data_IF_948754652326
#
_entry.id   IF_948754652326
#
_cell.length_a   1.000
_cell.length_b   1.000
_cell.length_c   1.000
_cell.angle_alpha   90.00
_cell.angle_beta   90.00
_cell.angle_gamma   90.00
#
_symmetry.space_group_name_H-M   'P 1'
#
loop_
_entity.id
_entity.type
_entity.pdbx_description
1 polymer ?
#
# COMPACT_ATOMS: atom_id res chain seq x y z
N UNK A 1 1.79 -10.80 13.33
CA UNK A 1 2.37 -9.98 14.07
C UNK A 1 4.20 -9.44 13.99
N UNK A 2 5.03 -10.39 13.35
CA UNK A 2 5.96 -10.59 13.77
C UNK A 2 6.54 -10.05 12.12
N UNK A 3 5.76 -10.19 11.32
CA UNK A 3 6.33 -9.19 10.11
C UNK A 3 5.90 -7.87 10.01
N UNK A 4 5.19 -6.83 10.76
CA UNK A 4 5.19 -5.90 10.95
C UNK A 4 6.11 -5.29 11.53
N UNK A 5 6.94 -6.36 12.85
CA UNK A 5 7.69 -5.86 13.85
C UNK A 5 8.89 -6.01 12.70
N UNK A 6 9.03 -6.67 11.74
CA UNK A 6 10.55 -6.73 11.70
C UNK A 6 10.42 -5.82 10.25
N UNK A 7 9.47 -5.10 9.99
CA UNK A 7 9.50 -3.55 9.03
C UNK A 7 10.10 -2.42 9.66
N UNK A 8 10.31 -2.16 11.10
CA UNK A 8 11.28 -1.68 12.17
C UNK A 8 10.36 -0.09 12.11
N UNK A 9 8.90 -0.28 12.06
CA UNK A 9 8.54 1.23 11.45
C UNK A 9 8.46 2.31 12.83
N UNK A 10 8.82 1.89 14.21
CA UNK A 10 9.10 2.50 14.91
C UNK A 10 10.16 3.68 14.27
N UNK A 11 10.55 3.26 13.96
CA UNK A 11 11.83 4.75 13.21
C UNK A 11 11.85 5.64 11.92
N UNK A 12 10.15 5.45 11.66
CA UNK A 12 9.41 6.56 10.28
C UNK A 12 8.70 7.36 11.05
N UNK A 13 8.93 8.66 10.49
CA UNK A 13 8.67 9.83 10.88
C UNK A 13 7.12 10.07 10.13
N UNK A 14 6.30 10.83 10.69
CA UNK A 14 4.97 11.35 10.17
C UNK A 14 4.92 12.02 9.24
N UNK A 15 4.46 11.94 7.80
CA UNK A 15 5.00 13.32 6.54
C UNK A 15 3.92 13.96 6.47
N UNK A 16 3.03 13.34 6.01
CA UNK A 16 1.37 14.13 5.81
C UNK A 16 0.45 13.09 6.01
N UNK A 17 -0.67 13.60 6.26
CA UNK A 17 -1.74 13.16 6.52
C UNK A 17 -2.94 14.14 6.04
N UNK A 18 -4.29 12.96 5.09
CA UNK A 18 -4.93 13.93 4.18
C UNK A 18 -6.62 13.12 4.77
N UNK A 19 -7.32 13.89 4.80
CA UNK A 19 -8.98 13.52 4.84
C UNK A 19 -9.75 13.45 3.56
N UNK A 20 -9.93 12.29 3.55
CA UNK A 20 -10.84 12.29 1.53
C UNK A 20 -12.62 11.59 1.92
N UNK A 21 -13.35 12.60 0.82
CA UNK A 21 -14.14 11.92 1.29
C UNK A 21 -14.59 11.76 -0.02
N UNK A 22 -15.30 10.44 -0.29
CA UNK A 22 -15.65 9.95 -1.08
C UNK A 22 -17.49 9.42 -1.38
N UNK A 23 -18.06 9.44 -2.91
CA UNK A 23 -18.97 9.34 -3.26
C UNK A 23 -19.30 7.76 -3.58
N UNK A 24 -18.92 6.99 -2.21
CA UNK A 24 -18.73 5.48 -2.51
C UNK A 24 -19.21 4.62 -1.17
N UNK A 25 -19.29 3.65 -1.06
CA UNK A 25 -19.55 2.58 -0.04
C UNK A 25 -18.22 2.55 0.65
N UNK A 26 -18.31 2.73 1.75
CA UNK A 26 -16.62 2.78 2.68
C UNK A 26 -15.93 0.82 2.42
N UNK A 27 -16.30 0.38 2.20
CA UNK A 27 -15.84 -1.20 1.72
C UNK A 27 -14.92 -1.41 0.26
N UNK A 28 -15.86 -0.35 -0.64
CA UNK A 28 -15.21 -0.41 -2.15
C UNK A 28 -14.02 0.18 -2.12
N UNK A 29 -12.98 1.44 -1.69
CA UNK A 29 -11.94 1.85 -1.53
C UNK A 29 -11.16 0.03 -0.74
N UNK A 30 -11.51 -0.25 -0.22
CA UNK A 30 -10.47 -1.24 0.44
C UNK A 30 -10.83 -2.35 -0.54
N UNK A 31 -12.08 -2.92 -1.38
CA UNK A 31 -11.72 -3.92 -2.17
C UNK A 31 -10.36 -3.42 -3.37
N UNK A 32 -10.38 -2.08 -3.53
CA UNK A 32 -9.20 -1.65 -4.64
C UNK A 32 -7.65 -2.10 -4.61
N UNK A 33 -7.61 -2.36 -3.09
CA UNK A 33 -6.53 -2.61 -2.45
C UNK A 33 -6.56 -4.61 -2.27
N UNK A 34 -6.85 -5.34 -2.62
CA UNK A 34 -7.64 -6.74 -3.20
C UNK A 34 -6.64 -6.89 -4.16
N UNK A 35 -6.81 -6.45 -5.30
CA UNK A 35 -6.60 -6.75 -6.91
C UNK A 35 -5.54 -5.39 -7.32
N UNK A 36 -4.61 -5.89 -8.54
CA UNK A 36 -4.04 -5.19 -9.14
C UNK A 36 -4.59 -4.20 -10.60
N UNK A 37 -5.42 -5.10 -10.91
CA UNK A 37 -5.95 -5.02 -12.54
C UNK A 37 -6.76 -3.36 -12.72
N UNK A 38 -7.03 -2.68 -11.91
CA UNK A 38 -7.54 -2.18 -11.97
C UNK A 38 -6.43 -1.06 -12.51
N UNK A 39 -5.14 -0.66 -12.04
CA UNK A 39 -4.14 -0.10 -12.73
C UNK A 39 -3.89 -0.18 -13.94
N UNK A 40 -4.77 -0.82 -14.66
CA UNK A 40 -4.77 -0.74 -16.05
C UNK A 40 -5.62 0.51 -16.62
N UNK A 41 -6.75 0.73 -15.71
CA UNK A 41 -7.76 1.46 -16.40
C UNK A 41 -8.06 3.00 -15.32
N UNK A 42 -7.64 2.52 -14.28
CA UNK A 42 -7.72 3.88 -13.05
C UNK A 42 -6.38 4.52 -13.09
N UNK A 43 -5.12 4.08 -13.39
CA UNK A 43 -3.80 3.99 -13.07
C UNK A 43 -2.91 4.00 -13.82
N UNK A 44 -3.32 4.38 -15.45
CA UNK A 44 -2.48 3.70 -16.45
C UNK A 44 -1.36 4.50 -16.98
N UNK A 45 -1.38 5.60 -16.50
CA UNK A 45 -0.49 6.53 -16.85
C UNK A 45 0.81 6.59 -15.29
N UNK A 46 0.28 6.40 -14.25
CA UNK A 46 0.79 6.27 -13.05
C UNK A 46 1.82 5.14 -12.76
N UNK A 47 0.98 4.33 -11.94
CA UNK A 47 1.18 3.23 -11.59
C UNK A 47 1.35 1.54 -12.61
N UNK A 48 0.44 2.16 -13.36
CA UNK A 48 0.22 0.68 -14.37
C UNK A 48 1.92 0.66 -15.10
N UNK A 49 2.43 1.77 -15.47
CA UNK A 49 4.05 1.18 -15.89
C UNK A 49 4.57 0.89 -15.13
N UNK A 50 4.59 0.85 -13.72
CA UNK A 50 5.48 0.21 -12.51
C UNK A 50 5.19 -1.13 -11.98
N UNK A 51 4.27 -1.35 -12.22
CA UNK A 51 3.34 -2.85 -11.85
C UNK A 51 3.16 -4.04 -12.73
N UNK A 52 2.53 -5.23 -12.80
CA UNK A 52 2.40 -6.16 -12.95
C UNK A 52 0.71 -6.10 -13.03
N UNK A 53 0.50 -5.57 -13.83
CA UNK A 53 -1.72 -5.26 -13.54
C UNK A 53 -2.20 -7.05 -13.43
N UNK A 54 -1.57 -7.98 -13.72
CA UNK A 54 -2.23 -9.25 -13.63
C UNK A 54 -1.38 -10.36 -12.82
N UNK A 55 -0.22 -9.51 -11.73
CA UNK A 55 0.49 -10.74 -10.87
C UNK A 55 0.57 -10.15 -9.40
N UNK A 56 0.31 -10.92 -8.52
CA UNK A 56 0.53 -10.52 -7.34
C UNK A 56 0.38 -11.88 -6.34
N UNK A 57 0.93 -11.87 -5.10
CA UNK A 57 0.48 -12.69 -4.45
C UNK A 57 -0.25 -12.54 -3.24
N UNK A 58 -0.76 -13.27 -2.68
CA UNK A 58 -2.48 -13.51 -1.99
C UNK A 58 -1.68 -14.11 -1.02
N UNK A 59 -2.15 -13.59 0.63
CA UNK A 59 -2.31 -14.65 2.02
C UNK A 59 -3.49 -13.94 2.82
N UNK A 60 -3.86 -14.85 3.43
CA UNK A 60 -4.87 -14.69 4.26
C UNK A 60 -5.15 -15.32 5.68
N UNK A 61 -5.00 -14.22 6.60
CA UNK A 61 -5.14 -14.24 7.54
C UNK A 61 -6.29 -14.38 9.28
N UNK A 62 -6.72 -15.21 8.58
CA UNK A 62 -8.49 -15.09 9.27
C UNK A 62 -9.22 -14.13 8.16
N UNK A 63 -9.30 -13.09 9.54
CA UNK A 63 -10.43 -11.75 9.06
C UNK A 63 -9.36 -10.64 8.10
N UNK A 64 -7.83 -10.82 8.26
CA UNK A 64 -7.04 -9.94 7.29
C UNK A 64 -6.06 -10.52 6.27
N UNK A 65 -5.70 -9.93 5.48
CA UNK A 65 -5.42 -10.31 4.05
C UNK A 65 -4.01 -9.34 4.07
N UNK A 66 -2.75 -10.36 3.07
CA UNK A 66 -1.70 -9.55 2.62
C UNK A 66 -1.71 -10.03 0.94
N UNK A 67 -1.72 -8.67 0.33
CA UNK A 67 -1.48 -8.73 -0.91
C UNK A 67 -0.03 -8.68 -1.51
N UNK A 68 1.17 -8.88 -2.09
CA UNK A 68 2.38 -8.08 -2.60
C UNK A 68 2.04 -8.22 -4.06
N UNK A 69 1.78 -6.92 -4.59
CA UNK A 69 1.58 -6.89 -6.20
C UNK A 69 3.40 -6.43 -6.80
N UNK A 70 3.60 -7.04 -8.29
CA UNK A 70 4.87 -6.73 -7.86
C UNK A 70 5.15 -6.05 -8.83
N UNK A 71 6.55 -5.04 -9.05
CA UNK A 71 6.86 -3.98 -9.82
C UNK A 71 7.98 -5.13 -11.43
N UNK A 72 7.41 -4.19 -12.14
CA UNK A 72 8.57 -5.07 -13.59
C UNK A 72 9.41 -5.01 -13.14
N UNK A 73 9.97 -4.05 -12.17
CA UNK A 73 11.92 -4.14 -11.91
C UNK A 73 12.11 -5.42 -11.54
N UNK A 74 11.07 -6.59 -10.77
CA UNK A 74 11.71 -7.64 -10.14
C UNK A 74 12.36 -8.75 -11.13
N UNK A 75 11.84 -8.29 -12.11
CA UNK A 75 12.39 -8.83 -13.23
C UNK A 75 14.35 -9.29 -13.20
N UNK A 76 14.49 -8.39 -12.87
CA UNK A 76 16.22 -8.05 -12.25
C UNK A 76 16.77 -8.73 -11.44
N UNK A 77 15.88 -9.72 -10.39
CA UNK A 77 16.19 -10.68 -9.67
C UNK A 77 16.61 -12.39 -10.20
N UNK A 78 16.23 -12.07 -11.44
CA UNK A 78 16.34 -13.39 -12.20
C UNK A 78 18.11 -13.77 -12.80
N UNK A 79 18.57 -12.67 -12.51
CA UNK A 79 20.03 -12.16 -12.68
C UNK A 79 20.73 -12.76 -11.33
N UNK A 80 20.43 -12.11 -10.20
CA UNK A 80 21.11 -12.72 -8.95
C UNK A 80 20.78 -13.74 -7.95
N UNK A 81 21.57 -14.20 -7.43
CA UNK A 81 21.34 -15.28 -6.47
C UNK A 81 20.05 -15.47 -5.78
N UNK A 82 19.20 -15.99 -5.31
CA UNK A 82 18.38 -16.03 -4.46
C UNK A 82 18.96 -14.86 -3.12
N UNK A 83 19.69 -15.32 -2.58
CA UNK A 83 20.59 -14.80 -1.20
C UNK A 83 20.27 -13.24 -1.39
N UNK A 84 20.42 -12.92 -2.47
CA UNK A 84 20.65 -11.36 -3.20
C UNK A 84 19.45 -10.50 -3.10
N UNK A 85 18.25 -11.62 -3.25
CA UNK A 85 17.06 -10.90 -3.44
C UNK A 85 16.46 -10.16 -2.55
N UNK A 86 16.19 -8.80 -3.03
CA UNK A 86 14.80 -7.87 -2.37
C UNK A 86 13.74 -7.99 -2.96
N UNK A 87 12.86 -8.80 -2.58
CA UNK A 87 11.68 -8.65 -2.56
C UNK A 87 10.51 -7.67 -2.31
N UNK A 88 10.77 -6.91 -1.21
CA UNK A 88 10.01 -5.80 -0.86
C UNK A 88 10.70 -4.65 -1.36
N UNK A 89 11.69 -4.66 -1.86
CA UNK A 89 11.87 -3.07 -3.20
C UNK A 89 11.64 -3.37 -4.53
N UNK A 90 11.01 -4.93 -4.69
CA UNK A 90 10.60 -5.16 -6.37
C UNK A 90 8.97 -5.31 -6.00
N UNK A 91 8.02 -4.59 -5.09
CA UNK A 91 7.30 -4.76 -4.24
C UNK A 91 6.42 -4.09 -3.97
N UNK A 92 4.96 -3.77 -3.98
CA UNK A 92 4.07 -2.94 -3.19
C UNK A 92 3.42 -3.93 -1.88
N UNK A 93 3.39 -4.23 -0.82
CA UNK A 93 2.57 -4.73 -0.24
C UNK A 93 1.49 -3.82 1.09
N UNK A 94 1.09 -4.58 0.78
CA UNK A 94 -0.41 -4.31 1.33
C UNK A 94 -1.16 -5.47 2.67
N UNK A 95 -1.35 -4.61 3.01
CA UNK A 95 -1.99 -5.43 4.56
C UNK A 95 -3.51 -4.77 4.70
N UNK A 96 -3.93 -5.51 4.54
CA UNK A 96 -5.85 -5.58 4.63
C UNK A 96 -6.30 -5.59 6.35
N UNK A 97 -6.05 -4.70 6.89
CA UNK A 97 -6.65 -5.26 8.55
C UNK A 97 -7.74 -5.08 8.78
N UNK A 98 -8.66 -5.96 9.04
CA UNK A 98 -10.10 -6.40 9.05
C UNK A 98 -10.72 -5.17 10.11
N UNK A 99 -11.13 -4.70 10.47
CA UNK A 99 -12.67 -4.23 9.46
C UNK A 99 -12.53 -3.17 8.37
N UNK A 100 -11.19 -2.69 8.42
CA UNK A 100 -11.76 -0.53 7.28
C UNK A 100 -10.45 -0.03 7.13
N UNK A 101 -8.93 -0.95 7.70
CA UNK A 101 -7.60 -0.16 7.58
C UNK A 101 -6.87 -1.39 6.72
N UNK A 102 -6.02 -0.47 5.66
CA UNK A 102 -5.11 -1.06 4.94
C UNK A 102 -4.20 -0.30 5.41
N UNK A 103 -2.61 -0.71 5.28
CA UNK A 103 -1.34 -0.79 5.50
C UNK A 103 -0.66 -0.98 4.58
N UNK A 104 0.16 0.05 3.34
CA UNK A 104 0.88 -0.43 2.36
C UNK A 104 2.24 0.13 2.28
N UNK A 105 2.93 -0.96 2.61
CA UNK A 105 4.44 -0.91 2.33
C UNK A 105 4.51 -0.87 0.74
N UNK A 106 5.60 0.47 1.06
CA UNK A 106 6.27 0.88 -0.51
C UNK A 106 7.62 0.45 -0.33
N UNK A 107 8.69 0.92 -1.84
CA UNK A 107 9.90 0.92 -1.21
C UNK A 107 10.50 1.66 -0.37
N UNK A 108 9.75 2.81 -0.26
CA UNK A 108 10.79 4.04 0.20
C UNK A 108 9.82 4.92 1.62
N UNK A 109 8.30 4.25 1.18
CA UNK A 109 7.77 4.81 2.68
C UNK A 109 6.92 3.86 2.91
N UNK A 110 5.35 4.15 4.01
CA UNK A 110 4.58 3.82 4.04
C UNK A 110 3.29 4.15 4.26
N UNK A 111 1.81 4.06 3.62
CA UNK A 111 0.87 4.66 3.86
C UNK A 111 -0.06 3.92 4.74
N UNK A 112 -0.56 4.30 5.36
CA UNK A 112 -2.23 3.77 6.03
C UNK A 112 -3.52 4.74 6.10
N UNK A 113 -4.19 3.73 5.38
CA UNK A 113 -5.73 3.92 4.65
C UNK A 113 -6.77 3.11 5.70
N UNK A 114 -7.23 4.47 6.43
CA UNK A 114 -8.78 3.97 7.32
C UNK A 114 -9.78 4.57 6.91
N UNK A 115 -10.82 3.58 6.39
CA UNK A 115 -12.20 3.92 5.69
C UNK A 115 -13.11 3.34 6.96
N UNK A 116 -14.07 4.97 6.57
CA UNK A 116 -15.22 4.90 7.39
C UNK A 116 -15.89 5.31 6.68
N UNK A 117 -17.51 4.95 7.06
CA UNK A 117 -18.79 5.16 6.44
C UNK A 117 -19.17 7.02 7.10
N UNK A 118 -19.30 7.46 6.39
CA UNK A 118 -19.71 8.88 6.29
C UNK A 118 -21.41 9.05 7.52
N UNK A 119 -21.37 8.98 8.20
CA UNK A 119 -23.09 9.26 9.12
C UNK A 119 -23.76 7.75 8.64
N UNK A 120 -24.81 8.24 8.79
CA UNK A 120 -25.89 7.13 8.01
C UNK A 120 -26.31 6.74 6.31
N UNK A 121 -25.14 7.24 5.48
CA UNK A 121 -24.93 7.28 4.59
C UNK A 121 -23.90 6.12 3.62
N UNK A 122 -24.89 4.76 3.29
CA UNK A 122 -24.23 3.87 2.74
C UNK A 122 -23.48 4.17 1.14
N UNK A 123 -23.62 5.43 0.57
CA UNK A 123 -22.99 5.86 -0.34
C UNK A 123 -22.38 6.70 -0.18
N UNK A 124 -21.62 7.18 0.72
CA UNK A 124 -20.58 7.74 1.24
C UNK A 124 -19.38 7.50 2.23
N UNK A 125 -18.53 7.94 1.95
CA UNK A 125 -17.52 7.49 2.93
C UNK A 125 -16.32 8.69 3.41
N UNK A 126 -15.50 8.31 4.39
CA UNK A 126 -14.57 9.53 4.60
C UNK A 126 -13.15 8.11 4.89
N UNK A 127 -12.09 8.96 3.87
CA UNK A 127 -10.86 7.78 4.35
C UNK A 127 -9.91 8.48 4.68
N UNK A 128 -8.90 8.40 5.82
CA UNK A 128 -8.13 8.62 6.55
C UNK A 128 -6.96 8.38 5.88
N UNK A 129 -5.78 9.16 5.29
CA UNK A 129 -4.71 8.80 5.13
C UNK A 129 -3.67 9.09 5.81
N UNK A 130 -2.25 8.65 5.97
CA UNK A 130 -1.47 8.98 6.92
C UNK A 130 -0.46 8.58 5.65
N UNK A 131 0.69 9.24 5.65
CA UNK A 131 2.20 8.52 4.98
C UNK A 131 3.34 8.81 6.00
N UNK A 132 4.33 7.74 6.00
CA UNK A 132 5.33 7.80 6.79
C UNK A 132 6.36 7.37 5.89
N UNK A 133 7.05 8.04 6.43
CA UNK A 133 9.05 8.21 5.36
C UNK A 133 10.01 7.83 6.69
N UNK A 134 11.29 6.85 6.17
CA UNK A 134 12.02 6.00 7.10
C UNK A 134 13.13 7.56 7.50
N UNK A 135 12.90 9.20 6.30
CA UNK A 135 14.07 9.52 6.34
C UNK A 135 13.25 11.58 7.64
N UNK A 136 13.96 11.71 8.23
CA UNK A 136 13.38 13.26 8.87
C UNK A 136 12.83 14.01 7.88
N UNK A 137 11.57 14.85 8.34
CA UNK A 137 10.90 15.25 7.72
C UNK A 137 11.52 16.61 6.98
N UNK A 138 13.12 16.60 7.20
CA UNK A 138 14.13 18.15 7.20
C UNK A 138 15.32 17.81 6.01
N UNK A 139 14.81 16.62 5.51
CA UNK A 139 15.79 16.08 5.02
C UNK A 139 15.36 16.49 3.32
N UNK A 140 16.34 16.92 2.62
CA UNK A 140 16.34 16.67 0.88
C UNK A 140 15.46 15.71 -0.02
N UNK A 141 15.88 15.02 0.75
CA UNK A 141 14.77 13.37 0.17
C UNK A 141 13.47 13.25 0.94
N UNK A 142 13.27 14.07 1.84
CA UNK A 142 11.80 13.75 2.61
C UNK A 142 10.80 14.58 1.67
N UNK A 143 11.56 15.85 1.56
CA UNK A 143 10.96 16.60 0.59
C UNK A 143 10.47 16.14 -0.66
N UNK A 144 11.17 15.23 -1.32
CA UNK A 144 10.62 14.34 -2.32
C UNK A 144 9.76 13.51 -2.58
N UNK A 145 9.16 13.47 -1.46
CA UNK A 145 7.68 12.26 -1.28
C UNK A 145 6.37 12.72 -1.75
#
# INVERSE_FOLDING_TARGET
>A
DEDLISLRLAGYYHYESRMLERSANWKMPIDTFLEPYHFTALHRDTVAPIFFPNLCLFDAFGLHHREAVLRRSIEQLRRLPDTEWDFVHHSAISYQLFPNSVFVLQADHVETWRMFPANDRPDRCVVLFDCYVPEAPATDKAQSY
#
